data_IF_442228014480
#
_entry.id   IF_442228014480
#
_cell.length_a   1.000
_cell.length_b   1.000
_cell.length_c   1.000
_cell.angle_alpha   90.00
_cell.angle_beta   90.00
_cell.angle_gamma   90.00
#
_symmetry.space_group_name_H-M   'P 1'
#
loop_
_entity.id
_entity.type
_entity.pdbx_description
1 polymer ?
#
# COMPACT_ATOMS: atom_id res chain seq x y z
N UNK A 1 -15.96 29.82 -23.45
CA UNK A 1 -15.57 30.98 -23.06
C UNK A 1 -14.09 31.21 -23.27
N UNK A 2 -14.03 32.46 -23.57
CA UNK A 2 -12.99 32.76 -24.69
C UNK A 2 -12.32 33.36 -23.06
N UNK A 3 -10.94 32.60 -22.65
CA UNK A 3 -10.10 33.03 -22.10
C UNK A 3 -9.32 34.45 -22.02
N UNK A 4 -9.90 35.58 -21.54
CA UNK A 4 -9.16 36.78 -21.45
C UNK A 4 -7.76 36.81 -20.67
N UNK A 5 -6.85 35.91 -21.20
CA UNK A 5 -5.78 35.97 -20.65
C UNK A 5 -4.80 37.14 -21.79
N UNK A 6 -4.97 38.70 -21.72
CA UNK A 6 -4.56 39.29 -21.86
C UNK A 6 -3.75 40.66 -21.20
N UNK A 7 -2.83 40.60 -19.93
CA UNK A 7 -2.27 41.30 -19.23
C UNK A 7 -1.93 42.31 -19.81
N UNK A 8 -1.93 43.53 -20.00
CA UNK A 8 -1.21 44.91 -20.68
C UNK A 8 -0.91 44.25 -22.37
N UNK A 9 -1.87 43.76 -22.90
CA UNK A 9 -1.70 43.58 -24.49
C UNK A 9 -0.81 42.66 -24.55
N UNK A 10 0.20 41.77 -24.13
CA UNK A 10 1.09 40.95 -24.25
C UNK A 10 0.18 39.80 -23.79
N UNK A 11 0.29 38.80 -25.43
CA UNK A 11 -0.09 37.34 -25.43
C UNK A 11 0.86 37.05 -24.53
N UNK A 12 0.44 35.55 -23.00
CA UNK A 12 1.28 35.21 -22.25
C UNK A 12 1.64 33.75 -23.61
N UNK A 13 2.89 33.62 -23.16
CA UNK A 13 3.49 32.39 -23.64
C UNK A 13 2.67 31.21 -23.48
N UNK A 14 1.80 30.48 -24.89
CA UNK A 14 0.99 29.55 -24.16
C UNK A 14 1.88 28.38 -23.74
N UNK A 15 1.56 27.93 -22.36
CA UNK A 15 2.25 26.81 -21.64
C UNK A 15 2.66 25.30 -22.41
N UNK A 16 3.68 25.22 -22.12
CA UNK A 16 4.39 23.90 -23.12
C UNK A 16 3.42 23.31 -22.87
N UNK A 17 3.06 22.57 -24.17
CA UNK A 17 2.11 21.43 -24.32
C UNK A 17 2.73 20.23 -24.20
N UNK A 18 2.63 19.80 -22.99
CA UNK A 18 3.45 18.38 -21.91
C UNK A 18 3.21 18.68 -20.48
N UNK A 19 3.44 19.52 -19.95
CA UNK A 19 3.16 19.80 -18.31
C UNK A 19 1.29 19.65 -18.01
N UNK A 20 0.53 19.59 -19.06
CA UNK A 20 -1.03 19.31 -18.70
C UNK A 20 -1.01 18.08 -18.56
N UNK A 21 -0.32 16.89 -18.03
CA UNK A 21 -0.85 15.63 -17.38
C UNK A 21 -1.60 15.37 -16.00
N UNK A 22 -2.51 14.88 -16.19
CA UNK A 22 -2.86 14.50 -14.77
C UNK A 22 -1.67 13.78 -13.85
N UNK A 23 -0.75 14.05 -13.40
CA UNK A 23 0.43 13.78 -12.82
C UNK A 23 -0.37 13.29 -11.14
N UNK A 24 -0.33 11.91 -10.91
CA UNK A 24 -0.32 11.56 -9.66
C UNK A 24 0.88 11.65 -9.19
N UNK A 25 0.80 12.48 -8.10
CA UNK A 25 1.83 12.36 -6.82
C UNK A 25 1.72 11.13 -5.97
N UNK A 26 2.48 10.17 -6.56
CA UNK A 26 2.36 8.86 -6.68
C UNK A 26 3.44 8.46 -5.60
N UNK A 27 3.22 8.21 -4.45
CA UNK A 27 4.18 8.08 -3.17
C UNK A 27 4.77 6.42 -3.70
N UNK A 28 6.27 6.36 -3.51
CA UNK A 28 6.69 4.76 -3.71
C UNK A 28 6.43 4.27 -2.02
N UNK A 29 5.48 2.51 -2.71
CA UNK A 29 5.60 1.82 -1.10
C UNK A 29 7.04 1.94 -0.73
N UNK A 30 6.87 1.72 0.56
CA UNK A 30 7.83 1.20 1.31
C UNK A 30 8.84 -0.11 1.68
N UNK A 31 9.58 -0.33 1.50
CA UNK A 31 10.33 -1.71 0.91
C UNK A 31 10.27 -1.92 -0.48
N UNK A 32 10.16 -0.73 -1.09
CA UNK A 32 10.56 -1.71 -2.51
C UNK A 32 12.14 -0.88 -3.06
N UNK A 33 12.51 -0.89 -4.01
CA UNK A 33 13.69 -0.46 -4.71
C UNK A 33 13.86 0.86 -4.95
N UNK A 34 12.91 1.66 -4.97
CA UNK A 34 12.79 3.07 -5.13
C UNK A 34 12.95 3.62 -3.92
N UNK A 35 12.54 3.02 -3.00
CA UNK A 35 12.16 3.31 -1.33
C UNK A 35 12.30 2.32 -0.11
N UNK A 36 13.72 1.95 0.08
CA UNK A 36 13.78 0.91 0.65
C UNK A 36 13.66 0.60 2.32
N UNK A 37 13.37 -0.08 2.58
CA UNK A 37 13.15 0.10 4.17
C UNK A 37 14.74 0.91 4.87
N UNK A 38 14.28 1.59 5.96
CA UNK A 38 15.87 2.14 7.12
C UNK A 38 15.86 1.25 8.24
N UNK A 39 16.84 0.58 8.72
CA UNK A 39 16.91 -0.29 9.65
C UNK A 39 18.36 -0.16 10.29
N UNK A 40 18.20 -0.16 11.77
CA UNK A 40 19.50 -0.04 12.93
C UNK A 40 19.15 -1.09 13.44
N UNK A 41 21.19 -1.89 13.57
CA UNK A 41 20.88 -3.22 14.18
C UNK A 41 22.09 -3.13 14.94
N UNK A 42 22.27 -3.65 16.01
CA UNK A 42 23.45 -3.86 16.67
C UNK A 42 24.74 -4.65 16.74
N UNK A 43 23.69 -5.91 15.92
CA UNK A 43 25.63 -6.97 15.87
C UNK A 43 25.05 -7.24 14.90
N UNK A 44 25.89 -8.21 13.95
CA UNK A 44 26.22 -8.83 12.58
C UNK A 44 25.26 -10.20 12.37
N UNK A 45 24.94 -10.68 13.88
CA UNK A 45 24.64 -11.82 13.86
C UNK A 45 22.92 -11.50 13.95
N UNK A 46 22.18 -10.38 13.79
CA UNK A 46 20.90 -9.80 13.97
C UNK A 46 20.86 -9.30 12.76
N UNK A 47 22.03 -8.49 12.04
CA UNK A 47 21.73 -7.91 10.51
C UNK A 47 21.19 -9.43 10.08
N UNK A 48 21.89 -10.70 9.74
CA UNK A 48 21.86 -11.60 9.04
C UNK A 48 20.35 -12.14 9.47
N UNK A 49 20.01 -12.08 10.29
CA UNK A 49 18.47 -12.93 11.03
C UNK A 49 17.50 -11.56 10.39
N UNK A 50 17.53 -10.05 9.97
CA UNK A 50 16.75 -9.36 9.77
C UNK A 50 16.92 -9.28 8.66
N UNK A 51 18.39 -9.88 7.29
CA UNK A 51 18.02 -9.72 5.96
C UNK A 51 17.18 -11.25 5.69
N UNK A 52 17.43 -11.70 6.42
CA UNK A 52 16.28 -13.30 5.82
C UNK A 52 14.91 -13.23 5.88
N UNK A 53 14.66 -12.30 7.02
CA UNK A 53 13.21 -11.87 7.37
C UNK A 53 12.48 -10.96 6.03
N UNK A 54 13.77 -9.95 5.67
CA UNK A 54 13.51 -9.15 4.38
C UNK A 54 13.34 -9.77 3.46
N UNK A 55 14.38 -10.31 3.07
CA UNK A 55 14.38 -11.69 1.77
C UNK A 55 13.13 -12.50 1.56
N UNK A 56 12.88 -13.11 2.72
CA UNK A 56 11.15 -13.88 2.90
C UNK A 56 10.24 -13.17 2.48
N UNK A 57 10.34 -11.95 3.12
CA UNK A 57 8.97 -11.26 2.60
C UNK A 57 8.77 -10.24 1.29
N UNK A 58 10.04 -10.81 0.52
CA UNK A 58 10.27 -10.08 -0.95
C UNK A 58 10.16 -8.46 -0.56
N UNK A 59 11.20 -7.85 0.75
CA UNK A 59 11.30 -6.45 1.01
C UNK A 59 12.84 -6.42 0.64
N UNK A 60 12.95 -4.58 0.16
CA UNK A 60 14.36 -4.32 0.20
C UNK A 60 14.24 -3.32 1.45
N UNK A 61 15.51 -3.53 1.87
CA UNK A 61 16.24 -3.10 3.33
C UNK A 61 17.61 -2.27 3.11
N UNK A 62 18.01 -0.88 3.37
CA UNK A 62 19.24 -0.68 4.49
C UNK A 62 18.91 -1.04 5.57
N UNK A 63 20.88 -1.66 5.62
CA UNK A 63 20.40 -2.27 7.34
C UNK A 63 21.93 -1.34 7.63
N UNK A 64 22.14 -0.60 8.58
CA UNK A 64 23.01 -0.14 9.27
C UNK A 64 23.65 -0.65 11.02
N UNK A 65 24.73 -1.20 11.10
CA UNK A 65 24.94 -1.91 12.39
C UNK A 65 25.61 -0.50 13.18
N UNK A 66 24.94 -0.59 14.53
CA UNK A 66 25.07 0.60 15.01
C UNK A 66 25.37 -0.03 16.40
N UNK A 67 26.41 -0.50 17.27
CA UNK A 67 26.49 -0.87 18.62
C UNK A 67 25.68 0.04 19.21
N UNK A 68 26.41 1.28 19.41
CA UNK A 68 26.09 2.50 20.70
C UNK A 68 24.26 2.74 20.64
N UNK A 69 24.14 2.54 19.58
CA UNK A 69 22.42 3.00 19.33
C UNK A 69 21.36 1.95 19.76
N UNK A 70 20.17 2.63 19.91
CA UNK A 70 19.50 1.77 20.07
C UNK A 70 18.67 0.87 18.86
N UNK A 71 18.58 -0.49 18.75
CA UNK A 71 17.46 -0.81 17.35
C UNK A 71 16.72 -0.37 17.30
N UNK A 72 16.34 -0.05 15.77
CA UNK A 72 15.30 0.81 14.61
C UNK A 72 14.75 -0.45 14.33
N UNK A 73 13.87 -1.10 15.01
CA UNK A 73 13.64 -2.19 13.39
C UNK A 73 11.58 -2.15 12.71
N UNK A 74 11.47 -0.66 13.64
CA UNK A 74 9.67 -0.35 13.37
C UNK A 74 9.26 -0.52 12.04
N UNK A 75 10.14 0.04 11.33
CA UNK A 75 9.50 -0.22 10.18
C UNK A 75 9.24 -1.12 9.19
N UNK A 76 10.18 -2.37 9.83
CA UNK A 76 10.09 -4.16 9.42
C UNK A 76 8.64 -4.36 10.13
N UNK A 77 8.71 -4.19 11.58
CA UNK A 77 7.62 -4.96 12.08
C UNK A 77 5.98 -4.30 11.82
N UNK A 78 5.91 -2.91 11.34
CA UNK A 78 4.69 -2.53 11.12
C UNK A 78 4.84 -3.02 9.81
N UNK A 79 5.33 -3.57 8.96
CA UNK A 79 4.65 -4.63 7.81
C UNK A 79 4.50 -5.41 7.93
N UNK A 80 4.54 -6.61 9.03
CA UNK A 80 5.08 -7.83 8.97
C UNK A 80 3.60 -7.80 10.01
N UNK A 81 3.16 -6.55 11.12
CA UNK A 81 1.45 -6.74 11.95
C UNK A 81 0.62 -6.23 11.00
N UNK A 82 0.35 -5.96 9.91
CA UNK A 82 -0.04 -4.70 9.12
C UNK A 82 -1.08 -5.67 9.28
N UNK A 83 -2.69 -5.05 10.04
CA UNK A 83 -3.88 -5.60 10.23
C UNK A 83 -4.17 -6.20 8.97
N UNK A 84 -4.84 -7.50 8.87
CA UNK A 84 -5.14 -8.13 7.75
C UNK A 84 -6.67 -8.19 7.92
N UNK A 85 -7.96 -7.69 7.01
CA UNK A 85 -8.77 -7.31 6.71
C UNK A 85 -9.73 -9.24 6.89
N UNK A 86 -10.89 -8.86 7.93
CA UNK A 86 -11.50 -9.65 8.48
C UNK A 86 -12.85 -9.97 6.66
N UNK A 87 -12.53 -11.10 6.28
CA UNK A 87 -13.28 -11.86 5.41
C UNK A 87 -14.36 -12.38 6.02
N UNK A 88 -15.71 -11.73 5.73
CA UNK A 88 -16.92 -12.39 6.23
C UNK A 88 -17.44 -13.10 4.86
N UNK A 89 -17.93 -14.06 5.41
CA UNK A 89 -18.37 -15.17 4.67
C UNK A 89 -19.36 -14.68 3.35
N UNK A 90 -19.69 -14.64 2.49
CA UNK A 90 -21.10 -14.11 1.78
C UNK A 90 -21.85 -14.68 1.96
N UNK A 91 -23.09 -13.95 2.46
CA UNK A 91 -24.23 -14.16 2.74
C UNK A 91 -24.97 -15.08 1.77
N UNK A 92 -25.63 -15.67 2.19
CA UNK A 92 -26.68 -16.50 1.44
C UNK A 92 -27.84 -16.00 0.78
N UNK A 93 -27.87 -15.80 -0.83
CA UNK A 93 -28.52 -15.00 -1.71
C UNK A 93 -29.72 -15.72 -1.50
N UNK A 94 -30.58 -14.41 -1.26
CA UNK A 94 -32.28 -14.57 -1.14
C UNK A 94 -32.60 -15.72 -1.99
N UNK A 95 -32.30 -16.16 -3.30
CA UNK A 95 -33.05 -16.67 -3.78
C UNK A 95 -32.14 -18.18 -4.29
N UNK A 96 -31.55 -18.45 -3.53
CA UNK A 96 -30.36 -19.75 -3.27
C UNK A 96 -31.09 -20.79 -3.40
N UNK A 97 -31.33 -21.67 -3.53
CA UNK A 97 -31.56 -23.22 -2.77
C UNK A 97 -31.09 -22.91 -1.08
N UNK A 98 -32.37 -23.33 -0.51
CA UNK A 98 -32.44 -23.18 1.32
C UNK A 98 -31.49 -24.19 1.88
N UNK A 99 -30.82 -23.51 3.11
CA UNK A 99 -29.76 -24.47 4.06
C UNK A 99 -30.74 -25.43 4.31
N UNK A 100 -31.96 -25.24 4.85
CA UNK A 100 -32.59 -26.35 5.27
C UNK A 100 -32.91 -27.57 4.24
N UNK A 101 -32.52 -27.39 3.17
CA UNK A 101 -32.92 -28.64 2.19
C UNK A 101 -33.71 -28.82 1.85
N UNK A 102 -34.74 -27.64 1.76
CA UNK A 102 -36.77 -28.05 1.61
C UNK A 102 -36.86 -27.81 -0.06
N UNK A 103 -35.49 -27.20 -0.92
CA UNK A 103 -35.33 -26.94 -2.44
C UNK A 103 -35.76 -25.58 -2.63
N UNK A 104 -36.57 -24.57 -1.55
CA UNK A 104 -37.37 -23.53 -1.80
C UNK A 104 -36.30 -23.08 -1.69
N UNK A 105 -36.29 -21.52 -2.02
CA UNK A 105 -35.57 -20.24 -2.12
C UNK A 105 -35.24 -19.64 -1.22
N UNK A 106 -33.95 -19.43 -0.77
CA UNK A 106 -34.01 -19.25 1.22
C UNK A 106 -34.71 -17.61 1.54
N UNK A 107 -34.93 -16.99 0.79
CA UNK A 107 -36.20 -16.00 1.15
C UNK A 107 -37.48 -16.38 1.49
N UNK A 108 -38.08 -17.55 0.95
CA UNK A 108 -39.12 -18.23 1.38
C UNK A 108 -38.87 -19.69 2.52
N UNK A 109 -37.83 -19.78 2.69
CA UNK A 109 -37.55 -20.68 4.07
C UNK A 109 -37.04 -20.36 5.55
N UNK A 110 -35.90 -19.94 5.74
CA UNK A 110 -35.23 -19.45 6.58
C UNK A 110 -34.65 -18.41 6.42
N UNK A 111 -34.83 -17.60 5.67
CA UNK A 111 -34.90 -16.28 5.57
C UNK A 111 -36.28 -15.16 4.86
#
# INVERSE_FOLDING_TARGET
MSDKFFFKGRQTPKPAYGESGYNTKRQAKVGTATNPLILSVQNEAREQEVQQIVAQHKLVANITINADVAENILQLEGILNKPKAVTAEAKINRNAPCICGSGKKYKKCCG
#
